data_IF_026926874388
#
_entry.id   IF_026926874388
#
_cell.length_a   1.000
_cell.length_b   1.000
_cell.length_c   1.000
_cell.angle_alpha   90.00
_cell.angle_beta   90.00
_cell.angle_gamma   90.00
#
_symmetry.space_group_name_H-M   'P 1'
#
loop_
_entity.id
_entity.type
_entity.pdbx_description
1 polymer ?
#
# COMPACT_ATOMS: atom_id res chain seq x y z
N UNK A 1 -6.51 2.80 9.83
CA UNK A 1 -7.85 2.52 8.63
C UNK A 1 -7.96 4.03 7.92
N UNK A 2 -7.17 5.47 7.98
CA UNK A 2 -7.87 6.75 7.81
C UNK A 2 -7.84 6.82 6.26
N UNK A 3 -7.00 6.46 5.96
CA UNK A 3 -6.45 7.15 4.32
C UNK A 3 -7.47 6.14 3.84
N UNK A 4 -7.87 5.01 3.63
CA UNK A 4 -8.83 3.91 3.18
C UNK A 4 -10.18 4.81 3.13
N UNK A 5 -10.53 5.13 4.88
CA UNK A 5 -11.69 5.69 5.00
C UNK A 5 -12.08 6.34 4.45
N UNK A 6 -11.00 7.71 4.39
CA UNK A 6 -11.27 9.01 3.91
C UNK A 6 -11.12 8.51 2.12
N UNK A 7 -10.78 7.69 1.63
CA UNK A 7 -10.98 7.13 0.01
C UNK A 7 -11.86 7.24 -0.38
N UNK A 8 -12.90 5.88 0.65
CA UNK A 8 -14.35 5.22 0.34
C UNK A 8 -15.02 6.32 0.50
N UNK A 9 -15.26 6.78 1.38
CA UNK A 9 -16.27 8.31 2.27
C UNK A 9 -16.17 9.18 0.92
N UNK A 10 -14.92 9.56 -0.19
CA UNK A 10 -14.82 10.35 -1.08
C UNK A 10 -15.38 9.77 -2.61
N UNK A 11 -15.69 8.37 -2.39
CA UNK A 11 -15.82 7.30 -3.54
C UNK A 11 -14.17 7.35 -4.85
N UNK A 12 -13.15 7.74 -3.95
CA UNK A 12 -12.01 7.22 -4.59
C UNK A 12 -11.46 5.88 -4.27
N UNK A 13 -10.80 5.55 -5.66
CA UNK A 13 -10.22 3.78 -6.05
C UNK A 13 -9.40 3.70 -4.70
N UNK A 14 -9.61 2.75 -3.97
CA UNK A 14 -9.02 2.45 -2.63
C UNK A 14 -8.22 0.92 -3.08
N UNK A 15 -6.64 0.77 -2.47
CA UNK A 15 -6.37 -0.40 -2.84
C UNK A 15 -5.71 -1.19 -1.22
N UNK A 16 -6.13 -2.07 -1.18
CA UNK A 16 -5.46 -2.60 0.15
C UNK A 16 -4.84 -3.45 0.06
N UNK A 17 -3.47 -4.05 0.22
CA UNK A 17 -2.83 -5.27 0.29
C UNK A 17 -2.43 -6.07 1.65
N UNK A 18 -3.18 -7.25 1.85
CA UNK A 18 -3.24 -7.47 3.24
C UNK A 18 -3.91 -9.02 2.80
N UNK A 19 -3.31 -10.19 3.82
CA UNK A 19 -3.76 -11.37 3.25
C UNK A 19 -4.44 -11.99 5.19
N UNK A 20 -5.13 -13.10 5.16
CA UNK A 20 -5.49 -13.82 6.19
C UNK A 20 -6.24 -13.00 7.30
N UNK A 21 -5.91 -13.13 8.46
CA UNK A 21 -6.91 -12.36 9.47
C UNK A 21 -6.44 -10.89 9.69
N UNK A 22 -5.08 -10.73 8.54
CA UNK A 22 -5.23 -8.94 8.90
C UNK A 22 -5.93 -8.28 7.84
N UNK A 23 -5.96 -9.13 6.91
CA UNK A 23 -6.98 -8.62 6.11
C UNK A 23 -8.06 -8.27 6.56
N UNK A 24 -8.97 -9.34 7.18
CA UNK A 24 -10.25 -9.81 7.86
C UNK A 24 -9.95 -8.51 8.74
N UNK A 25 -9.21 -8.55 10.03
CA UNK A 25 -9.44 -7.28 10.92
C UNK A 25 -9.35 -5.86 9.82
N UNK A 26 -8.60 -5.80 8.92
CA UNK A 26 -8.65 -4.11 8.43
C UNK A 26 -10.63 -4.11 7.79
N UNK A 27 -10.36 -5.14 7.04
CA UNK A 27 -12.06 -4.80 6.85
C UNK A 27 -13.17 -4.83 7.82
N UNK A 28 -13.16 -5.45 8.88
CA UNK A 28 -13.86 -5.74 10.09
C UNK A 28 -13.46 -4.03 10.91
N UNK A 29 -12.52 -3.22 10.75
CA UNK A 29 -12.65 -1.81 11.49
C UNK A 29 -13.23 -0.88 10.16
N UNK A 30 -12.98 -1.26 9.17
CA UNK A 30 -13.60 -0.43 8.07
C UNK A 30 -14.93 -0.58 7.80
N UNK A 31 -15.39 -1.44 8.20
CA UNK A 31 -16.72 -1.68 8.21
C UNK A 31 -17.76 -1.08 9.38
N UNK A 32 -16.65 -1.11 10.62
CA UNK A 32 -17.04 -0.60 11.65
C UNK A 32 -17.21 1.12 11.65
N UNK A 33 -16.91 1.77 10.61
CA UNK A 33 -16.41 2.79 10.45
C UNK A 33 -17.88 3.50 10.15
N UNK A 34 -18.68 4.57 10.03
CA UNK A 34 -19.99 5.19 10.24
C UNK A 34 -19.90 5.59 8.67
N UNK A 35 -20.82 4.95 7.65
CA UNK A 35 -20.86 5.33 6.46
C UNK A 35 -20.22 4.70 5.32
N UNK A 36 -19.42 4.06 5.60
CA UNK A 36 -18.97 2.75 4.51
C UNK A 36 -18.98 0.97 4.85
N UNK A 37 -20.13 1.16 3.43
CA UNK A 37 -20.60 -0.42 3.52
C UNK A 37 -19.25 -1.06 2.64
N UNK A 38 -18.26 -1.62 3.26
CA UNK A 38 -17.24 -2.52 2.81
C UNK A 38 -17.65 -3.37 1.48
N UNK A 39 -18.76 -4.25 1.70
CA UNK A 39 -19.33 -5.23 0.73
C UNK A 39 -19.57 -4.18 -0.21
N UNK A 40 -20.11 -2.93 -0.10
CA UNK A 40 -21.06 -2.46 -1.31
C UNK A 40 -19.44 -1.89 -2.00
N UNK A 41 -18.44 -1.17 -1.17
CA UNK A 41 -17.22 -0.64 -1.63
C UNK A 41 -16.68 -1.96 -3.14
N UNK A 42 -16.21 -3.28 -2.27
CA UNK A 42 -16.03 -4.21 -3.04
C UNK A 42 -16.38 -4.65 -4.54
N UNK A 43 -17.61 -4.86 -4.30
CA UNK A 43 -18.82 -4.92 -5.08
C UNK A 43 -18.46 -3.66 -6.54
N UNK A 44 -18.47 -2.61 -6.13
CA UNK A 44 -18.22 -1.49 -7.01
C UNK A 44 -16.59 -1.28 -7.88
N UNK A 45 -16.02 -1.93 -7.19
CA UNK A 45 -14.50 -1.63 -7.63
C UNK A 45 -13.86 -0.38 -6.58
N UNK A 46 -14.50 -0.21 -5.51
CA UNK A 46 -14.09 1.05 -5.02
C UNK A 46 -12.64 0.99 -3.97
N UNK A 47 -13.02 -0.92 -3.30
CA UNK A 47 -11.81 -1.11 -2.63
C UNK A 47 -11.80 -2.29 -3.14
N UNK A 48 -10.23 -2.23 -3.88
CA UNK A 48 -9.54 -3.74 -4.18
C UNK A 48 -8.45 -4.05 -3.23
N UNK A 49 -8.35 -5.57 -2.81
CA UNK A 49 -7.85 -5.97 -2.08
C UNK A 49 -7.00 -7.25 -3.00
N UNK A 50 -5.58 -7.40 -1.93
CA UNK A 50 -5.38 -8.30 -2.90
C UNK A 50 -3.96 -9.18 -2.15
N UNK A 51 -3.24 -10.71 -2.12
CA UNK A 51 -2.24 -10.31 -1.24
C UNK A 51 -1.36 -10.00 -2.37
N UNK A 52 0.01 -9.70 -2.08
CA UNK A 52 1.67 -8.72 -2.83
C UNK A 52 1.45 -9.32 -3.85
N UNK A 53 1.50 -8.24 -5.23
CA UNK A 53 1.35 -8.70 -6.08
C UNK A 53 2.92 -9.29 -6.55
N UNK A 54 3.25 -10.29 -7.36
CA UNK A 54 4.21 -10.82 -8.47
C UNK A 54 4.95 -12.15 -8.16
N UNK A 55 5.39 -12.73 -8.68
CA UNK A 55 6.26 -14.38 -8.73
C UNK A 55 7.97 -13.63 -8.52
N UNK A 56 8.21 -12.23 -9.17
CA UNK A 56 9.59 -11.46 -8.86
C UNK A 56 8.69 -9.35 -9.27
N UNK A 57 10.21 -9.06 -8.50
CA UNK A 57 9.73 -7.71 -8.05
C UNK A 57 9.31 -7.01 -9.71
N UNK A 58 10.03 -6.94 -10.94
CA UNK A 58 9.21 -6.83 -11.99
C UNK A 58 8.15 -6.61 -12.36
N UNK A 59 7.46 -8.49 -12.52
CA UNK A 59 6.24 -8.35 -12.25
C UNK A 59 4.89 -7.71 -11.04
N UNK A 60 5.46 -7.40 -10.01
CA UNK A 60 5.01 -7.14 -9.07
C UNK A 60 4.76 -5.18 -9.55
N UNK A 61 5.88 -4.79 -9.74
CA UNK A 61 6.10 -3.38 -10.06
C UNK A 61 5.05 -3.35 -11.58
N UNK A 62 5.18 -3.92 -12.95
CA UNK A 62 4.48 -3.81 -13.79
C UNK A 62 2.52 -4.41 -13.53
N UNK A 63 2.39 -4.92 -12.51
CA UNK A 63 1.51 -5.32 -11.84
C UNK A 63 0.62 -3.27 -11.33
N UNK A 64 1.25 -2.95 -10.72
CA UNK A 64 1.04 -1.99 -9.67
C UNK A 64 0.70 -0.89 -10.50
N UNK A 65 1.72 -0.40 -11.52
CA UNK A 65 1.64 0.88 -12.44
C UNK A 65 0.65 0.36 -13.32
N UNK A 66 -0.13 -0.89 -13.90
CA UNK A 66 -0.99 -1.19 -14.51
C UNK A 66 -2.31 -0.98 -13.38
N UNK A 67 -2.69 -1.32 -12.14
CA UNK A 67 -3.38 -1.73 -11.42
C UNK A 67 -3.90 0.30 -11.13
N UNK A 68 -3.26 0.89 -10.83
CA UNK A 68 -3.33 2.54 -10.56
C UNK A 68 -3.37 2.95 -11.58
N UNK A 69 -3.13 2.76 -13.10
CA UNK A 69 -3.04 3.95 -14.39
C UNK A 69 -4.57 3.68 -14.84
N UNK A 70 -4.99 2.33 -14.74
CA UNK A 70 -6.26 1.64 -15.47
C UNK A 70 -7.58 2.62 -13.99
N UNK A 71 -7.10 2.58 -12.90
CA UNK A 71 -7.81 3.17 -12.11
C UNK A 71 -8.40 4.53 -12.37
N UNK A 72 -7.51 5.28 -12.65
CA UNK A 72 -7.77 6.62 -14.02
C UNK A 72 -8.16 6.75 -15.05
N UNK A 73 -8.40 5.67 -15.56
CA UNK A 73 -9.03 5.72 -16.92
C UNK A 73 -10.61 6.58 -17.06
N UNK A 74 -11.06 6.30 -16.06
CA UNK A 74 -12.41 7.64 -15.99
C UNK A 74 -11.97 9.06 -15.14
N UNK A 75 -11.18 9.38 -15.57
CA UNK A 75 -11.15 10.54 -15.26
C UNK A 75 -10.12 10.67 -13.86
N UNK A 76 -9.42 12.18 -13.95
CA UNK A 76 -8.67 12.48 -12.73
C UNK A 76 -9.16 12.83 -11.21
N UNK A 77 -8.71 11.52 -10.20
CA UNK A 77 -9.08 11.48 -9.03
C UNK A 77 -8.17 10.83 -8.51
N UNK A 78 -8.23 10.67 -6.64
CA UNK A 78 -6.81 10.68 -5.72
C UNK A 78 -7.26 9.04 -5.54
N UNK A 79 -5.94 8.25 -5.95
CA UNK A 79 -5.35 7.26 -5.73
C UNK A 79 -5.39 6.85 -3.87
N UNK A 80 -5.67 5.79 -3.43
CA UNK A 80 -5.28 5.64 -2.08
C UNK A 80 -5.14 4.00 -1.83
N UNK A 81 -3.65 3.94 -1.60
CA UNK A 81 -2.81 2.87 -1.51
C UNK A 81 -2.29 2.81 -0.05
N UNK A 82 -2.80 1.41 -0.01
CA UNK A 82 -2.71 1.11 2.10
C UNK A 82 -1.71 -0.33 1.69
N UNK A 83 -0.45 -0.63 1.82
CA UNK A 83 0.60 -1.82 1.65
C UNK A 83 0.17 -2.12 3.46
N UNK A 84 0.53 -3.68 3.92
CA UNK A 84 0.42 -4.00 4.93
C UNK A 84 1.77 -5.32 4.65
N UNK A 85 3.11 -4.62 4.97
CA UNK A 85 4.05 -5.34 4.43
C UNK A 85 4.79 -6.59 4.96
N UNK A 86 3.88 -7.37 5.66
CA UNK A 86 3.97 -8.62 6.53
C UNK A 86 2.93 -9.78 5.74
N UNK A 87 2.29 -9.15 5.41
CA UNK A 87 1.56 -9.67 3.92
C UNK A 87 2.56 -9.81 2.80
N UNK A 88 2.87 -8.28 2.37
CA UNK A 88 3.09 -8.33 0.87
C UNK A 88 4.55 -9.07 0.81
N UNK A 89 5.32 -8.77 1.93
CA UNK A 89 7.14 -9.69 2.47
C UNK A 89 6.77 -11.00 1.78
N UNK A 90 5.33 -12.27 1.96
CA UNK A 90 5.35 -13.16 1.80
C UNK A 90 5.39 -13.68 -0.16
N UNK A 91 4.60 -12.44 -0.66
CA UNK A 91 4.85 -12.64 -2.36
C UNK A 91 6.77 -12.55 -2.58
N UNK A 92 7.77 -12.07 -1.79
CA UNK A 92 8.79 -12.21 -1.98
C UNK A 92 9.76 -12.76 -1.65
N UNK A 93 10.93 -13.76 -1.92
CA UNK A 93 11.64 -14.39 -1.94
C UNK A 93 12.77 -13.59 -0.58
N UNK A 94 12.99 -12.89 -0.70
CA UNK A 94 13.91 -12.44 0.59
C UNK A 94 13.48 -11.01 0.67
N UNK A 95 13.71 -10.29 1.60
CA UNK A 95 13.57 -9.05 2.16
C UNK A 95 14.72 -7.71 1.30
N UNK A 96 15.64 -8.53 0.84
CA UNK A 96 15.93 -7.16 -0.72
C UNK A 96 15.06 -7.15 -1.71
N UNK A 97 15.04 -8.04 -1.93
CA UNK A 97 13.82 -8.03 -2.83
C UNK A 97 12.26 -7.64 -3.20
N UNK A 98 11.86 -7.36 -1.12
CA UNK A 98 10.60 -6.68 -0.92
C UNK A 98 11.11 -5.01 -0.98
N UNK A 99 12.44 -4.93 -0.80
CA UNK A 99 12.96 -3.63 -0.68
C UNK A 99 13.25 -3.04 -2.25
N UNK A 100 13.56 -3.60 -2.95
CA UNK A 100 13.74 -3.53 -4.45
C UNK A 100 12.64 -3.01 -5.12
N UNK A 101 11.54 -3.86 -4.66
CA UNK A 101 10.05 -3.27 -4.73
C UNK A 101 9.16 -2.23 -4.07
N UNK A 102 9.72 -2.01 -2.86
CA UNK A 102 9.70 -1.17 -2.49
C UNK A 102 10.22 0.56 -2.86
N UNK A 103 11.40 0.73 -3.23
CA UNK A 103 12.13 1.50 -4.16
C UNK A 103 11.22 1.99 -5.56
N UNK A 104 11.51 1.24 -6.11
CA UNK A 104 10.31 1.00 -7.39
C UNK A 104 8.60 1.66 -7.20
N UNK A 105 8.09 1.23 -6.20
CA UNK A 105 6.91 1.53 -6.17
C UNK A 105 6.88 2.87 -5.71
N UNK A 106 7.88 3.34 -5.19
CA UNK A 106 7.51 4.61 -4.38
C UNK A 106 7.81 6.02 -5.70
N UNK A 107 8.54 5.31 -6.58
CA UNK A 107 9.17 6.10 -8.10
C UNK A 107 7.66 6.23 -9.14
N UNK A 108 6.57 4.89 -8.94
CA UNK A 108 5.60 4.93 -9.71
C UNK A 108 4.67 5.82 -8.66
N UNK A 109 4.04 5.69 -7.78
CA UNK A 109 3.25 6.36 -6.43
C UNK A 109 3.73 7.84 -6.90
N UNK A 110 4.54 8.41 -6.78
CA UNK A 110 5.09 9.71 -6.85
C UNK A 110 4.60 10.37 -8.35
N UNK A 111 4.86 9.86 -9.12
CA UNK A 111 3.99 10.10 -10.29
C UNK A 111 2.27 10.25 -10.56
N UNK A 112 1.57 9.58 -9.74
CA UNK A 112 0.57 9.25 -10.21
C UNK A 112 0.00 10.39 -8.64
N UNK A 113 -1.44 11.02 -8.97
CA UNK A 113 -2.19 11.67 -7.98
C UNK A 113 -2.83 10.29 -6.84
N UNK A 114 -1.43 9.68 -6.02
CA UNK A 114 -1.78 8.64 -4.98
C UNK A 114 -1.26 9.55 -3.63
N UNK A 115 -2.24 8.70 -2.42
CA UNK A 115 -1.81 8.93 -1.25
C UNK A 115 -1.46 7.39 -0.70
N UNK A 116 0.19 7.10 -0.75
CA UNK A 116 0.54 5.54 -0.57
C UNK A 116 0.66 5.65 1.60
N UNK A 117 0.82 4.25 1.47
CA UNK A 117 0.95 4.40 3.28
C UNK A 117 1.52 2.77 3.07
N UNK A 118 3.03 2.33 3.54
CA UNK A 118 3.66 1.34 3.62
C UNK A 118 3.44 0.97 5.25
N UNK A 119 3.24 -0.38 5.83
CA UNK A 119 2.98 -0.29 6.94
C UNK A 119 3.47 -1.43 7.38
N UNK A 120 4.83 -1.37 7.98
CA UNK A 120 5.73 -2.56 8.79
C UNK A 120 5.40 -3.02 10.69
N UNK A 121 5.66 -4.50 10.47
CA UNK A 121 5.52 -4.61 11.78
C UNK A 121 6.53 -5.04 12.88
N UNK A 122 7.11 -4.04 13.94
CA UNK A 122 8.20 -4.49 13.97
C UNK A 122 8.61 -5.48 14.88
N UNK A 123 7.23 -6.43 15.31
CA UNK A 123 7.72 -8.12 15.64
C UNK A 123 7.70 -8.83 14.10
N UNK A 124 7.19 -8.29 13.10
CA UNK A 124 7.88 -9.54 11.50
C UNK A 124 9.59 -8.77 11.17
N UNK A 125 9.24 -7.35 10.91
CA UNK A 125 10.68 -6.50 10.54
C UNK A 125 11.77 -6.70 11.60
N UNK A 126 13.48 -6.92 11.15
CA UNK A 126 14.06 -6.45 12.00
C UNK A 126 14.41 -5.01 11.85
N UNK A 127 15.47 -4.67 12.77
CA UNK A 127 15.79 -2.89 12.58
C UNK A 127 16.40 -2.76 10.76
N UNK A 128 17.58 -3.65 10.39
CA UNK A 128 17.95 -3.53 9.47
C UNK A 128 17.10 -3.13 8.01
N UNK A 129 15.79 -3.95 7.94
CA UNK A 129 14.78 -3.76 6.63
C UNK A 129 14.11 -2.68 6.58
N UNK A 130 13.72 -2.98 8.29
CA UNK A 130 12.89 -1.23 9.08
C UNK A 130 13.77 0.27 8.25
N UNK A 131 14.90 0.00 8.73
CA UNK A 131 15.55 1.41 7.94
C UNK A 131 15.85 1.58 6.61
N UNK A 132 16.07 0.12 5.87
CA UNK A 132 16.29 0.06 4.26
C UNK A 132 14.59 0.84 3.75
N UNK A 133 13.65 0.15 4.25
CA UNK A 133 12.34 0.59 4.06
C UNK A 133 12.30 2.06 4.15
N UNK A 134 12.88 2.24 5.73
CA UNK A 134 12.63 4.25 5.50
C UNK A 134 13.22 4.37 4.62
N UNK A 135 14.79 4.21 4.00
CA UNK A 135 15.23 5.12 2.79
C UNK A 135 14.61 4.96 1.76
N UNK A 136 13.93 3.95 1.40
CA UNK A 136 12.86 3.99 0.16
C UNK A 136 11.99 4.75 0.35
N UNK A 137 11.31 5.70 1.19
CA UNK A 137 10.73 6.94 1.25
C UNK A 137 11.05 8.32 1.81
N UNK A 138 11.73 8.62 0.70
CA UNK A 138 12.40 10.32 1.10
C UNK A 138 11.59 11.27 1.38
N UNK A 139 10.15 11.33 1.31
CA UNK A 139 8.96 12.21 2.09
C UNK A 139 9.33 12.15 3.66
N UNK A 140 9.27 10.89 4.13
CA UNK A 140 10.68 10.67 5.43
C UNK A 140 10.90 11.46 6.33
N UNK A 141 11.73 12.33 5.08
CA UNK A 141 12.95 12.70 5.54
C UNK A 141 12.87 14.26 6.03
N UNK A 142 12.00 15.07 5.87
CA UNK A 142 11.55 15.96 6.45
C UNK A 142 11.01 15.35 8.46
N UNK A 143 10.98 14.81 8.38
CA UNK A 143 10.27 14.63 9.89
C UNK A 143 11.43 14.19 10.63
N UNK A 144 12.52 14.78 10.36
CA UNK A 144 13.66 13.84 11.54
C UNK A 144 14.57 13.01 11.40
N UNK A 145 13.57 11.79 10.47
CA UNK A 145 14.32 10.93 9.80
C UNK A 145 15.65 10.56 9.23
N UNK A 146 16.04 11.97 8.90
CA UNK A 146 17.36 11.92 8.00
C UNK A 146 18.32 11.75 9.11
N UNK A 147 18.05 12.11 10.10
CA UNK A 147 19.46 12.05 10.76
C UNK A 147 19.80 10.93 11.63
N UNK A 148 18.90 9.79 11.21
CA UNK A 148 19.32 8.45 11.10
C UNK A 148 20.18 7.80 10.10
N UNK A 149 19.54 8.17 9.17
CA UNK A 149 20.19 7.97 8.00
C UNK A 149 22.11 8.64 7.38
N UNK A 150 22.28 9.41 8.18
CA UNK A 150 23.86 9.64 8.41
C UNK A 150 24.70 8.79 9.21
#
# INVERSE_FOLDING_TARGET
>A
MRVLREGLKSGQPCFLVAEGDTLAAYLKALDGSDGIDVDAAIRDRKLTTAPGPGSSVAEALRFWEQVLTRALANGPTLLRVVGEMSSARKAFESDPLMIEFEVGFNTIAKRLPAVTLCQYDVRVFDGETIFLAIRAHPDLYSFGIATFLN
#
